data_IF_500202607973
#
_entry.id   IF_500202607973
#
_cell.length_a   1.000
_cell.length_b   1.000
_cell.length_c   1.000
_cell.angle_alpha   90.00
_cell.angle_beta   90.00
_cell.angle_gamma   90.00
#
_symmetry.space_group_name_H-M   'P 1'
#
loop_
_entity.id
_entity.type
_entity.pdbx_description
1 polymer ?
#
# COMPACT_ATOMS: atom_id res chain seq x y z
N UNK A 1 32.34 -10.30 31.08
CA UNK A 1 31.36 -10.97 29.97
C UNK A 1 30.76 -9.38 29.64
N UNK A 2 31.05 -8.78 28.37
CA UNK A 2 30.64 -7.60 27.64
C UNK A 2 31.13 -8.03 26.01
N UNK A 3 30.15 -8.64 25.11
CA UNK A 3 29.93 -8.35 24.09
C UNK A 3 31.17 -7.59 23.14
N UNK A 4 32.41 -8.62 22.52
CA UNK A 4 33.47 -8.32 21.84
C UNK A 4 33.37 -8.54 20.19
N UNK A 5 32.03 -7.80 19.82
CA UNK A 5 31.59 -7.35 18.11
C UNK A 5 30.74 -6.27 17.83
N UNK A 6 31.34 -4.71 17.53
CA UNK A 6 30.53 -4.24 17.53
C UNK A 6 29.85 -3.81 15.79
N UNK A 7 28.53 -3.98 15.98
CA UNK A 7 27.67 -3.70 14.95
C UNK A 7 28.28 -2.47 13.86
N UNK A 8 29.32 -2.92 12.60
CA UNK A 8 30.01 -2.51 11.73
C UNK A 8 29.47 -0.98 10.78
N UNK A 9 28.51 -0.84 11.34
CA UNK A 9 27.56 0.25 10.70
C UNK A 9 27.31 1.86 11.29
N UNK A 10 28.00 1.95 12.10
CA UNK A 10 28.29 3.08 13.09
C UNK A 10 28.61 3.41 13.13
N UNK A 11 28.75 4.83 12.08
CA UNK A 11 29.65 5.90 11.87
C UNK A 11 30.67 7.10 13.01
N UNK A 12 29.72 6.72 13.54
CA UNK A 12 29.70 7.59 14.82
C UNK A 12 30.66 6.84 15.76
N UNK A 13 31.20 5.47 15.48
CA UNK A 13 32.05 4.47 16.60
C UNK A 13 33.44 4.93 16.50
N UNK A 14 33.90 6.00 14.96
CA UNK A 14 35.32 5.81 14.56
C UNK A 14 35.45 7.53 14.62
N UNK A 15 34.81 8.20 14.75
CA UNK A 15 34.56 9.41 14.36
C UNK A 15 35.99 10.17 15.84
N UNK A 16 36.75 11.09 15.21
CA UNK A 16 37.64 11.53 16.37
C UNK A 16 37.07 12.74 17.27
N UNK A 17 37.68 13.13 18.61
CA UNK A 17 36.47 13.68 19.62
C UNK A 17 35.95 14.98 18.60
N UNK A 18 36.72 15.63 18.26
CA UNK A 18 36.50 17.03 17.51
C UNK A 18 35.73 17.06 16.37
N UNK A 19 34.92 16.22 15.87
CA UNK A 19 34.27 15.49 14.61
C UNK A 19 33.02 15.63 15.62
N UNK A 20 31.89 16.00 14.48
CA UNK A 20 30.59 15.27 14.16
C UNK A 20 30.15 14.91 13.27
N UNK A 21 29.05 14.37 12.81
CA UNK A 21 28.57 14.32 11.75
C UNK A 21 27.02 15.15 12.09
N UNK A 22 26.55 15.55 10.66
CA UNK A 22 25.36 16.55 10.64
C UNK A 22 24.80 16.01 10.12
N UNK A 23 23.19 15.64 10.56
CA UNK A 23 22.49 15.06 10.09
C UNK A 23 21.01 15.62 9.68
N UNK A 24 20.28 15.51 9.10
CA UNK A 24 18.68 16.02 9.16
C UNK A 24 17.42 15.82 10.48
N UNK A 25 16.56 16.07 10.22
CA UNK A 25 15.38 15.85 10.90
C UNK A 25 15.12 14.62 12.01
N UNK A 26 15.25 13.95 10.79
CA UNK A 26 14.81 11.98 10.82
C UNK A 26 16.10 11.78 12.02
N UNK A 27 17.08 11.95 12.48
CA UNK A 27 17.70 11.26 13.33
C UNK A 27 17.96 12.12 14.55
N UNK A 28 18.43 11.27 15.44
CA UNK A 28 18.34 12.14 16.76
C UNK A 28 19.33 13.26 17.31
N UNK A 29 19.52 14.30 17.97
CA UNK A 29 20.69 14.56 18.30
C UNK A 29 21.51 13.82 19.49
N UNK A 30 23.22 13.77 19.47
CA UNK A 30 23.96 12.89 20.24
C UNK A 30 25.04 13.33 20.19
N UNK A 31 25.75 13.02 21.20
CA UNK A 31 27.20 13.69 21.36
C UNK A 31 27.85 13.81 20.05
N UNK A 32 27.90 13.04 19.09
CA UNK A 32 28.27 12.76 17.69
C UNK A 32 27.53 13.35 16.70
N UNK A 33 26.29 13.29 16.64
CA UNK A 33 25.27 13.93 15.67
C UNK A 33 24.56 14.98 16.20
N UNK A 34 24.94 16.36 15.17
CA UNK A 34 24.28 17.98 15.43
C UNK A 34 22.55 16.92 14.18
N UNK A 35 21.42 17.46 14.72
CA UNK A 35 20.59 16.91 13.94
C UNK A 35 19.74 18.86 14.19
N UNK A 36 18.66 19.31 13.22
CA UNK A 36 18.00 20.43 13.46
C UNK A 36 17.47 20.34 14.60
N UNK A 37 16.83 21.95 15.37
CA UNK A 37 15.87 21.69 16.13
C UNK A 37 14.50 21.18 15.56
N UNK A 38 13.86 20.51 16.04
CA UNK A 38 12.52 20.32 15.30
C UNK A 38 11.37 21.51 16.05
N UNK A 39 10.25 21.24 15.03
CA UNK A 39 9.05 22.33 15.62
C UNK A 39 8.90 23.70 14.14
N UNK A 40 7.91 24.58 15.32
CA UNK A 40 8.03 25.98 14.21
C UNK A 40 8.02 27.23 15.23
N UNK A 41 7.79 26.68 16.12
CA UNK A 41 8.25 28.01 17.67
C UNK A 41 9.56 27.60 18.41
N UNK A 42 10.41 27.84 17.33
CA UNK A 42 11.83 27.87 17.52
C UNK A 42 12.28 29.52 18.18
N UNK A 43 13.08 29.15 19.44
CA UNK A 43 14.19 30.54 19.39
C UNK A 43 14.67 31.11 18.75
N UNK A 44 15.15 32.52 19.24
CA UNK A 44 16.06 33.24 18.22
C UNK A 44 17.38 32.30 17.99
N UNK A 45 18.29 32.15 18.85
CA UNK A 45 19.68 30.38 18.38
C UNK A 45 19.00 29.34 18.31
N UNK A 46 18.05 28.33 18.40
CA UNK A 46 17.38 27.58 17.53
C UNK A 46 17.61 27.53 16.59
N UNK A 47 16.65 28.62 15.99
CA UNK A 47 16.39 29.04 14.46
C UNK A 47 17.56 29.24 13.87
N UNK A 48 18.53 30.32 14.37
CA UNK A 48 19.79 30.71 13.60
C UNK A 48 20.68 29.38 13.58
N UNK A 49 20.56 28.65 14.33
CA UNK A 49 21.64 27.01 14.72
C UNK A 49 21.14 26.20 13.41
N UNK A 50 19.49 26.27 12.92
CA UNK A 50 18.77 25.63 12.12
C UNK A 50 19.68 26.14 10.64
N UNK A 51 19.06 27.65 10.81
CA UNK A 51 19.84 28.07 9.18
C UNK A 51 21.52 27.98 8.83
N UNK A 52 22.34 28.31 9.72
CA UNK A 52 23.57 27.92 9.62
C UNK A 52 24.16 26.43 9.16
N UNK A 53 23.23 25.51 9.97
CA UNK A 53 23.14 24.07 9.76
C UNK A 53 23.04 23.69 7.88
N UNK A 54 21.47 24.37 7.94
CA UNK A 54 21.26 24.25 6.61
C UNK A 54 21.77 24.93 5.64
N UNK A 55 22.56 26.20 5.73
CA UNK A 55 23.65 26.51 4.65
C UNK A 55 25.05 25.45 4.77
N UNK A 56 25.53 25.00 5.83
CA UNK A 56 26.39 24.00 5.26
C UNK A 56 25.68 22.82 4.74
N UNK A 57 24.54 21.99 4.74
CA UNK A 57 24.05 20.91 4.08
C UNK A 57 24.03 21.28 2.84
N UNK A 58 23.24 22.33 2.19
CA UNK A 58 23.23 22.82 0.72
C UNK A 58 24.86 23.17 -0.10
N UNK A 59 26.03 23.38 0.42
CA UNK A 59 27.20 23.91 0.56
C UNK A 59 27.94 22.19 0.01
N UNK A 60 27.51 21.36 1.00
CA UNK A 60 28.10 19.51 0.79
C UNK A 60 27.41 18.70 -0.47
N UNK A 61 25.92 18.98 -0.43
CA UNK A 61 25.58 18.67 -1.20
C UNK A 61 25.71 19.21 -2.30
N UNK A 62 26.03 20.29 -2.78
CA UNK A 62 26.06 21.51 -4.11
C UNK A 62 27.47 21.21 -4.53
N UNK A 63 28.59 20.48 -3.86
CA UNK A 63 29.79 20.20 -4.15
C UNK A 63 29.98 18.84 -4.58
N UNK A 64 29.18 18.35 -4.03
CA UNK A 64 29.03 17.01 -4.46
C UNK A 64 27.86 16.53 -5.56
N UNK A 65 27.14 17.61 -5.93
CA UNK A 65 26.30 17.78 -7.04
C UNK A 65 27.01 18.31 -8.38
N UNK A 66 28.26 18.73 -8.11
CA UNK A 66 29.09 19.61 -9.15
C UNK A 66 30.45 18.32 -9.43
N UNK A 67 30.89 18.04 -8.20
CA UNK A 67 31.71 16.59 -8.33
C UNK A 67 31.03 15.66 -9.32
N UNK A 68 29.63 15.06 -9.33
CA UNK A 68 29.35 13.94 -9.68
C UNK A 68 28.92 14.54 -11.48
N UNK A 69 28.34 15.54 -11.56
CA UNK A 69 28.26 16.19 -12.84
C UNK A 69 29.52 16.37 -13.40
N UNK A 70 31.01 16.70 -12.90
CA UNK A 70 32.43 16.61 -13.36
C UNK A 70 32.84 15.41 -13.90
N UNK A 71 32.34 14.33 -13.09
CA UNK A 71 32.84 12.80 -13.40
C UNK A 71 32.14 12.35 -14.85
N UNK A 72 30.86 12.68 -14.73
CA UNK A 72 29.88 11.89 -15.68
C UNK A 72 30.48 12.87 -16.97
N UNK A 73 30.55 13.71 -16.92
CA UNK A 73 30.89 14.73 -18.59
C UNK A 73 32.11 14.08 -18.51
N UNK A 74 33.37 14.27 -18.25
CA UNK A 74 34.60 14.35 -18.28
C UNK A 74 34.81 12.32 -18.63
N UNK A 75 33.97 11.62 -18.15
CA UNK A 75 33.90 10.06 -17.95
C UNK A 75 33.52 9.64 -19.37
N UNK A 76 32.25 10.68 -20.34
CA UNK A 76 31.81 10.54 -21.50
C UNK A 76 33.63 11.15 -22.30
N UNK A 77 33.83 12.15 -22.50
CA UNK A 77 34.93 12.35 -23.24
C UNK A 77 35.89 11.34 -22.99
N UNK A 78 36.27 10.59 -21.90
CA UNK A 78 37.49 9.90 -22.23
C UNK A 78 36.93 8.85 -22.66
N UNK A 79 36.00 8.30 -22.84
CA UNK A 79 35.47 7.11 -23.27
C UNK A 79 35.52 7.59 -24.67
N UNK A 80 34.84 8.81 -25.21
CA UNK A 80 34.89 9.23 -26.56
C UNK A 80 36.29 9.39 -26.98
N UNK A 81 37.50 9.96 -26.30
CA UNK A 81 38.66 10.23 -26.52
C UNK A 81 39.69 8.88 -26.98
N UNK A 82 39.17 7.87 -26.03
CA UNK A 82 39.72 6.41 -26.25
C UNK A 82 39.30 5.76 -27.24
N UNK A 83 37.93 6.50 -27.76
CA UNK A 83 37.88 5.14 -28.76
C UNK A 83 37.84 5.95 -30.38
N UNK A 84 38.09 7.24 -30.18
CA UNK A 84 38.79 8.22 -31.57
C UNK A 84 40.66 7.75 -31.74
N UNK A 85 41.03 7.66 -30.46
CA UNK A 85 42.02 7.05 -30.61
C UNK A 85 42.34 5.58 -31.53
N UNK A 86 41.46 4.85 -30.99
CA UNK A 86 41.76 3.92 -31.18
C UNK A 86 40.75 3.97 -33.10
N UNK A 87 40.23 4.60 -33.42
CA UNK A 87 39.60 4.86 -34.73
C UNK A 87 41.13 5.15 -35.53
N UNK A 88 41.66 6.51 -35.08
CA UNK A 88 43.08 7.07 -35.79
C UNK A 88 44.20 5.90 -35.77
N UNK A 89 44.19 5.13 -35.38
CA UNK A 89 45.13 3.94 -34.81
C UNK A 89 44.86 3.33 -35.82
N UNK A 90 43.68 2.66 -36.29
CA UNK A 90 43.27 1.64 -37.21
C UNK A 90 43.12 2.06 -38.35
N UNK A 91 42.68 3.38 -39.17
CA UNK A 91 42.71 4.70 -40.01
C UNK A 91 43.42 4.33 -40.94
N UNK A 92 45.28 4.79 -39.71
CA UNK A 92 46.52 5.29 -40.21
C UNK A 92 46.99 3.65 -40.62
N UNK A 93 46.82 2.17 -40.25
CA UNK A 93 47.43 0.99 -40.45
C UNK A 93 46.48 0.91 -42.43
N UNK A 94 45.99 1.71 -42.52
CA UNK A 94 44.91 1.01 -43.58
C UNK A 94 44.62 0.13 -43.57
N UNK A 95 43.86 -0.77 -42.55
CA UNK A 95 43.62 -1.45 -42.27
C UNK A 95 41.93 -1.29 -42.19
N UNK A 96 41.25 -1.13 -43.72
CA UNK A 96 39.73 -0.76 -43.66
C UNK A 96 38.70 -1.60 -43.77
N UNK A 97 39.27 -2.94 -43.75
CA UNK A 97 38.45 -3.97 -43.67
C UNK A 97 37.86 -4.81 -42.33
N UNK A 98 39.11 -3.81 -41.23
CA UNK A 98 38.63 -4.33 -39.75
C UNK A 98 37.90 -3.66 -39.40
N UNK A 99 37.87 -2.18 -39.88
CA UNK A 99 36.82 -1.01 -39.55
C UNK A 99 35.66 -1.60 -39.87
N UNK A 100 34.81 -1.89 -41.08
CA UNK A 100 33.97 -2.56 -41.51
C UNK A 100 33.52 -4.13 -40.82
N UNK A 101 34.24 -4.67 -40.50
CA UNK A 101 34.21 -5.74 -39.35
C UNK A 101 33.57 -5.27 -38.16
N UNK A 102 34.08 -4.34 -37.48
CA UNK A 102 33.82 -3.79 -36.51
C UNK A 102 32.32 -2.90 -36.35
N UNK A 103 32.19 -2.44 -37.21
CA UNK A 103 30.68 -1.55 -37.55
C UNK A 103 29.75 -2.29 -37.87
N UNK A 104 29.88 -3.58 -38.59
CA UNK A 104 29.20 -4.88 -38.59
C UNK A 104 28.82 -5.41 -37.45
N UNK A 105 29.63 -5.33 -36.49
CA UNK A 105 29.40 -6.39 -34.93
C UNK A 105 28.52 -5.73 -34.21
N UNK A 106 28.90 -4.03 -34.59
CA UNK A 106 28.55 -3.05 -33.60
C UNK A 106 26.97 -2.89 -33.66
N UNK A 107 26.07 -2.82 -35.46
CA UNK A 107 25.21 -2.74 -35.79
C UNK A 107 24.44 -4.19 -35.34
N UNK A 108 25.12 -5.60 -35.56
CA UNK A 108 24.30 -6.61 -35.26
C UNK A 108 24.12 -6.61 -33.54
N UNK A 109 25.10 -6.41 -33.03
CA UNK A 109 24.44 -5.96 -31.53
C UNK A 109 23.38 -5.45 -30.98
N UNK A 110 23.25 -3.86 -32.13
CA UNK A 110 22.62 -2.63 -31.13
C UNK A 110 21.11 -3.55 -31.91
N UNK A 111 20.84 -4.19 -32.73
CA UNK A 111 19.73 -4.98 -33.54
C UNK A 111 19.27 -5.66 -32.94
N UNK A 112 20.08 -6.87 -31.94
CA UNK A 112 19.55 -7.71 -30.78
C UNK A 112 19.77 -6.96 -29.76
N UNK A 113 20.37 -5.79 -29.39
CA UNK A 113 19.53 -4.72 -28.06
C UNK A 113 18.30 -4.15 -28.32
N UNK A 114 17.35 -3.77 -29.99
CA UNK A 114 15.90 -3.56 -30.07
C UNK A 114 15.14 -4.43 -30.03
N UNK A 115 16.17 -5.86 -30.57
CA UNK A 115 14.87 -6.88 -30.20
C UNK A 115 14.49 -7.14 -29.00
N UNK A 116 15.73 -7.28 -28.19
CA UNK A 116 15.13 -7.80 -26.87
C UNK A 116 14.35 -6.80 -26.12
N UNK A 117 14.51 -4.87 -26.43
CA UNK A 117 14.20 -4.36 -25.96
C UNK A 117 12.61 -4.57 -26.05
N UNK A 118 12.09 -4.76 -27.17
CA UNK A 118 11.03 -5.00 -28.14
C UNK A 118 9.96 -6.06 -27.26
N UNK A 119 10.77 -7.13 -27.45
CA UNK A 119 10.41 -8.21 -26.67
C UNK A 119 9.97 -8.04 -24.96
N UNK A 120 10.61 -7.38 -23.87
CA UNK A 120 10.90 -7.03 -22.82
C UNK A 120 8.89 -6.06 -22.93
N UNK A 121 9.22 -5.07 -24.10
CA UNK A 121 7.73 -4.05 -23.62
C UNK A 121 6.88 -4.97 -24.27
N UNK A 122 7.01 -5.55 -24.97
CA UNK A 122 5.49 -6.15 -25.61
C UNK A 122 5.39 -7.34 -23.93
N UNK A 123 6.60 -7.77 -23.80
CA UNK A 123 5.63 -8.92 -22.17
C UNK A 123 5.29 -8.00 -21.46
N UNK A 124 5.93 -6.63 -20.97
CA UNK A 124 5.52 -5.74 -19.76
C UNK A 124 4.14 -5.64 -19.94
N UNK A 125 3.50 -5.09 -21.58
CA UNK A 125 1.87 -4.80 -21.88
C UNK A 125 1.16 -5.62 -21.71
N UNK A 126 1.70 -7.22 -21.77
CA UNK A 126 0.84 -8.37 -21.85
C UNK A 126 0.54 -8.46 -20.51
N UNK A 127 1.71 -8.26 -19.39
CA UNK A 127 1.53 -8.63 -17.87
C UNK A 127 0.14 -7.23 -17.28
N UNK A 128 0.49 -5.86 -17.87
CA UNK A 128 -0.20 -5.20 -17.42
C UNK A 128 -1.88 -5.51 -17.99
N UNK A 129 -2.14 -5.78 -19.14
CA UNK A 129 -3.29 -5.84 -19.11
C UNK A 129 -3.82 -7.58 -18.84
N UNK A 130 -2.99 -8.25 -18.38
CA UNK A 130 -3.65 -9.27 -17.43
C UNK A 130 -3.91 -9.10 -16.18
N UNK A 131 -3.19 -8.49 -15.53
CA UNK A 131 -3.29 -7.62 -14.10
C UNK A 131 -4.53 -7.10 -14.09
N UNK A 132 -4.67 -5.91 -14.93
CA UNK A 132 -6.20 -5.20 -15.20
C UNK A 132 -7.47 -6.06 -15.34
N UNK A 133 -7.02 -6.79 -16.06
CA UNK A 133 -8.52 -8.08 -16.15
C UNK A 133 -8.69 -9.01 -15.19
N UNK A 134 -7.32 -9.35 -14.36
CA UNK A 134 -7.94 -9.90 -13.00
C UNK A 134 -8.14 -8.88 -11.77
N UNK A 135 -7.96 -7.63 -11.79
CA UNK A 135 -8.40 -6.90 -10.65
C UNK A 135 -10.01 -6.60 -11.22
N UNK A 136 -10.92 -6.78 -12.63
CA UNK A 136 -11.55 -6.30 -12.84
C UNK A 136 -12.71 -7.62 -12.20
N UNK A 137 -12.24 -8.97 -12.80
CA UNK A 137 -12.57 -10.35 -11.94
C UNK A 137 -12.44 -10.08 -10.55
N UNK A 138 -11.82 -9.84 -10.14
CA UNK A 138 -11.64 -9.68 -8.28
C UNK A 138 -12.72 -8.33 -7.68
N UNK A 139 -12.79 -7.61 -8.25
CA UNK A 139 -13.61 -6.52 -8.04
C UNK A 139 -15.36 -7.37 -8.53
N UNK A 140 -15.72 -7.56 -9.41
CA UNK A 140 -16.87 -8.51 -9.61
C UNK A 140 -17.10 -9.51 -8.62
N UNK A 141 -15.83 -10.49 -8.54
CA UNK A 141 -16.36 -11.60 -7.49
C UNK A 141 -16.74 -11.09 -6.09
N UNK A 142 -15.83 -9.83 -5.20
CA UNK A 142 -16.42 -9.53 -4.34
C UNK A 142 -17.54 -8.57 -4.08
N UNK A 143 -18.02 -8.58 -5.61
CA UNK A 143 -19.66 -7.49 -5.56
C UNK A 143 -20.79 -9.15 -5.56
N UNK A 144 -20.31 -9.82 -6.22
CA UNK A 144 -21.37 -10.93 -5.80
C UNK A 144 -21.71 -11.60 -4.35
N UNK A 145 -20.04 -11.62 -3.81
CA UNK A 145 -20.57 -11.96 -2.38
C UNK A 145 -21.10 -10.95 -1.19
N UNK A 146 -20.93 -9.38 -1.60
CA UNK A 146 -22.05 -9.04 -0.67
C UNK A 146 -23.22 -8.75 -1.28
N UNK A 147 -23.91 -9.10 -2.49
CA UNK A 147 -24.82 -9.47 -2.27
C UNK A 147 -25.32 -10.63 -2.16
N UNK A 148 -24.71 -11.77 -2.00
CA UNK A 148 -25.20 -13.26 -1.66
C UNK A 148 -25.16 -12.73 -0.08
N UNK A 149 -24.65 -12.07 0.58
CA UNK A 149 -24.70 -12.03 1.79
C UNK A 149 -25.37 -11.22 2.19
N UNK A 150 -26.55 -9.79 1.11
CA UNK A 150 -27.20 -8.83 1.67
C UNK A 150 -28.64 -10.14 1.54
N UNK A 151 -28.78 -10.82 0.17
CA UNK A 151 -29.46 -11.55 0.10
C UNK A 151 -30.19 -12.93 1.17
N UNK A 152 -28.61 -13.31 2.13
CA UNK A 152 -28.60 -14.06 3.03
C UNK A 152 -29.30 -13.51 4.67
N UNK A 153 -29.01 -12.12 4.55
CA UNK A 153 -29.55 -11.51 5.76
C UNK A 153 -31.28 -11.23 5.60
N UNK A 154 -31.40 -11.00 4.22
CA UNK A 154 -32.92 -10.62 3.99
C UNK A 154 -33.64 -11.38 4.33
N UNK A 155 -33.50 -12.74 3.53
CA UNK A 155 -33.64 -14.42 4.18
C UNK A 155 -34.04 -14.69 5.72
N UNK A 156 -32.58 -14.27 5.88
CA UNK A 156 -33.13 -14.52 7.48
C UNK A 156 -34.15 -13.26 8.63
N UNK A 157 -33.88 -11.91 7.76
CA UNK A 157 -34.91 -10.98 8.20
C UNK A 157 -36.63 -11.36 7.74
N UNK A 158 -36.79 -11.78 7.25
CA UNK A 158 -38.16 -12.12 6.44
C UNK A 158 -38.60 -13.85 7.43
N UNK A 159 -37.50 -14.53 7.73
CA UNK A 159 -37.92 -15.86 8.45
C UNK A 159 -37.88 -15.09 9.99
N UNK A 160 -37.69 -14.06 10.53
CA UNK A 160 -38.03 -13.64 11.87
C UNK A 160 -39.75 -13.19 11.96
N UNK A 161 -39.61 -12.31 10.66
CA UNK A 161 -41.53 -11.64 10.12
C UNK A 161 -41.83 -12.65 10.55
N UNK A 162 -41.86 -13.78 9.84
CA UNK A 162 -42.98 -14.60 9.96
C UNK A 162 -43.18 -15.37 10.80
N UNK A 163 -41.99 -15.70 11.64
CA UNK A 163 -42.07 -16.13 13.04
C UNK A 163 -42.93 -15.51 13.85
N UNK A 164 -42.48 -14.15 13.82
CA UNK A 164 -43.47 -12.93 14.94
C UNK A 164 -45.08 -12.67 14.44
N UNK A 165 -45.10 -13.15 13.27
CA UNK A 165 -46.66 -13.20 13.22
C UNK A 165 -47.54 -14.33 13.26
N UNK A 166 -46.43 -15.59 12.90
CA UNK A 166 -47.36 -17.11 13.95
C UNK A 166 -47.51 -16.67 15.18
N UNK A 167 -46.49 -16.13 15.76
CA UNK A 167 -46.78 -16.18 17.15
C UNK A 167 -47.65 -15.29 17.52
N UNK A 168 -47.89 -14.10 16.98
CA UNK A 168 -48.67 -13.17 17.05
C UNK A 168 -49.96 -13.76 17.06
N UNK A 169 -50.51 -14.60 15.68
CA UNK A 169 -51.44 -15.28 15.63
C UNK A 169 -52.17 -16.45 16.40
N UNK A 170 -51.17 -17.04 16.94
CA UNK A 170 -51.21 -18.15 18.03
C UNK A 170 -51.44 -17.70 19.28
N UNK A 171 -51.66 -16.22 19.89
CA UNK A 171 -51.86 -15.45 20.75
C UNK A 171 -53.09 -14.98 20.79
N UNK A 172 -53.22 -14.60 19.83
CA UNK A 172 -54.90 -14.38 19.58
C UNK A 172 -55.61 -15.73 19.16
N UNK A 173 -55.20 -16.73 18.50
CA UNK A 173 -56.08 -17.79 19.12
C UNK A 173 -56.27 -18.50 20.31
N UNK A 174 -54.85 -18.35 21.16
CA UNK A 174 -55.59 -18.23 22.17
C UNK A 174 -56.25 -17.96 23.50
N UNK A 175 -56.25 -16.71 23.02
CA UNK A 175 -57.43 -15.27 23.73
C UNK A 175 -58.64 -15.74 23.29
N UNK A 176 -58.98 -15.96 22.09
CA UNK A 176 -59.92 -16.21 21.65
C UNK A 176 -60.74 -17.81 22.14
N UNK A 177 -59.70 -18.76 22.54
CA UNK A 177 -60.31 -19.83 23.11
C UNK A 177 -60.25 -19.80 24.84
N UNK A 178 -59.77 -18.77 25.29
CA UNK A 178 -60.12 -18.68 26.74
C UNK A 178 -61.28 -17.62 26.55
N UNK A 179 -61.96 -16.86 25.95
CA UNK A 179 -63.26 -16.05 25.49
C UNK A 179 -64.27 -17.29 25.66
N UNK A 180 -64.19 -17.96 24.56
CA UNK A 180 -65.00 -19.30 23.93
C UNK A 180 -65.42 -20.23 25.48
N UNK A 181 -64.17 -21.01 26.19
CA UNK A 181 -64.26 -20.96 27.36
C UNK A 181 -65.29 -20.50 28.75
N UNK A 182 -64.85 -19.02 28.86
CA UNK A 182 -65.67 -18.20 29.77
C UNK A 182 -66.86 -18.37 29.55
N UNK A 183 -67.75 -17.66 27.79
CA UNK A 183 -68.35 -17.51 27.55
C UNK A 183 -69.50 -19.19 27.71
N UNK A 184 -68.92 -20.51 27.61
CA UNK A 184 -69.46 -21.62 27.95
C UNK A 184 -69.64 -21.98 29.62
N UNK A 185 -68.68 -21.41 29.93
CA UNK A 185 -69.09 -21.27 31.38
C UNK A 185 -70.37 -20.73 32.05
N UNK A 186 -70.28 -19.45 31.80
CA UNK A 186 -71.50 -18.68 32.06
C UNK A 186 -73.06 -19.08 31.65
N UNK A 187 -72.61 -20.01 30.60
CA UNK A 187 -73.60 -20.69 29.88
C UNK A 187 -74.04 -21.86 30.83
N UNK A 188 -72.99 -22.45 31.19
CA UNK A 188 -73.54 -23.55 32.01
C UNK A 188 -74.03 -23.18 33.56
N UNK A 189 -73.68 -22.06 33.68
CA UNK A 189 -74.11 -21.28 34.86
C UNK A 189 -75.44 -21.18 35.35
N UNK A 190 -75.95 -19.84 34.09
CA UNK A 190 -77.70 -19.47 33.37
C UNK A 190 -78.22 -20.64 33.26
N UNK A 191 -77.99 -21.85 32.82
CA UNK A 191 -78.68 -22.82 32.57
C UNK A 191 -79.10 -23.80 33.79
N UNK A 192 -78.36 -24.19 34.70
CA UNK A 192 -78.91 -24.05 35.80
C UNK A 192 -79.40 -23.11 37.24
N UNK A 193 -79.45 -22.08 37.44
CA UNK A 193 -80.05 -21.18 37.42
C UNK A 193 -81.44 -21.12 37.17
N UNK A 194 -81.78 -21.46 35.47
CA UNK A 194 -83.13 -21.39 34.88
C UNK A 194 -83.22 -22.54 35.54
N UNK A 195 -82.73 -23.53 35.37
CA UNK A 195 -83.23 -25.25 36.13
C UNK A 195 -83.72 -25.19 37.73
N UNK A 196 -83.30 -24.42 38.40
CA UNK A 196 -83.36 -23.70 39.75
C UNK A 196 -85.03 -23.05 40.15
N UNK A 197 -85.24 -21.99 39.11
CA UNK A 197 -86.07 -21.41 38.67
C UNK A 197 -87.60 -22.26 38.21
N UNK A 198 -86.93 -23.07 37.04
CA UNK A 198 -88.17 -24.01 36.65
C UNK A 198 -88.82 -24.73 37.43
N UNK A 199 -87.84 -25.15 38.86
CA UNK A 199 -88.03 -26.05 39.66
C UNK A 199 -88.96 -25.21 40.90
N UNK A 200 -89.08 -23.64 41.28
CA UNK A 200 -89.50 -23.31 42.25
C UNK A 200 -91.13 -22.85 41.55
N UNK A 201 -91.09 -22.90 40.28
CA UNK A 201 -92.77 -22.83 39.70
C UNK A 201 -93.43 -24.00 39.85
#
# INVERSE_FOLDING_TARGET
MHHLFPDSNDLRRGLHRDYYVVGDSAYGATDKMLAPYPGCDLNADQDAFNFFQSQGRICIEQTFGIMATLVAENGKDLIQRASQQRYDSVVQRGDVAALSRSRDVAHAAAAKARESKNKAMAAKRSAEKAAEEAKKVAEEQQRLGDLATAAAEAERASRVRAEEEKRAAAEKLEEERRRVQLLTEQIARLALEKKEQDRLQ
#
